data_IF_618759286099
#
_entry.id   IF_618759286099
#
_cell.length_a   1.000
_cell.length_b   1.000
_cell.length_c   1.000
_cell.angle_alpha   90.00
_cell.angle_beta   90.00
_cell.angle_gamma   90.00
#
_symmetry.space_group_name_H-M   'P 1'
#
loop_
_entity.id
_entity.type
_entity.pdbx_description
1 polymer ?
#
# COMPACT_ATOMS: atom_id res chain seq x y z
N UNK A 1 40.69 -11.22 -10.04
CA UNK A 1 39.40 -11.25 -10.44
C UNK A 1 38.28 -12.24 -10.24
N UNK A 2 37.68 -12.43 -9.43
CA UNK A 2 36.13 -13.09 -9.10
C UNK A 2 35.38 -12.74 -10.23
N UNK A 3 35.33 -13.90 -11.23
CA UNK A 3 34.41 -14.41 -12.00
C UNK A 3 32.96 -14.58 -11.13
N UNK A 4 31.81 -13.59 -12.06
CA UNK A 4 30.59 -14.13 -11.37
C UNK A 4 30.02 -14.85 -11.86
N UNK A 5 29.47 -15.82 -11.12
CA UNK A 5 28.72 -17.22 -11.11
C UNK A 5 27.70 -17.37 -11.82
N UNK A 6 27.34 -18.20 -12.86
CA UNK A 6 25.95 -18.14 -13.42
C UNK A 6 24.78 -17.65 -12.56
N UNK A 7 25.00 -18.86 -11.89
CA UNK A 7 24.02 -18.95 -10.40
C UNK A 7 23.82 -17.57 -9.97
N UNK A 8 24.66 -16.43 -9.70
CA UNK A 8 24.22 -14.99 -9.13
C UNK A 8 24.21 -14.32 -10.61
N UNK A 9 23.90 -14.41 -11.49
CA UNK A 9 23.22 -13.44 -12.60
C UNK A 9 21.82 -14.09 -12.54
N UNK A 10 21.06 -15.73 -12.51
CA UNK A 10 19.94 -16.41 -11.90
C UNK A 10 19.36 -15.98 -11.28
N UNK A 11 19.85 -15.62 -9.87
CA UNK A 11 19.44 -15.06 -8.62
C UNK A 11 18.76 -13.72 -8.53
N UNK A 12 19.80 -12.90 -9.44
CA UNK A 12 19.53 -11.32 -9.39
C UNK A 12 18.42 -11.30 -10.26
N UNK A 13 18.17 -12.48 -11.58
CA UNK A 13 16.96 -12.49 -12.81
C UNK A 13 15.62 -12.37 -12.29
N UNK A 14 15.67 -13.53 -11.00
CA UNK A 14 14.08 -13.58 -10.10
C UNK A 14 13.62 -12.59 -9.04
N UNK A 15 14.70 -11.86 -8.91
CA UNK A 15 14.72 -10.86 -7.49
C UNK A 15 14.19 -9.61 -8.51
N UNK A 16 14.65 -9.26 -9.94
CA UNK A 16 14.05 -8.15 -10.57
C UNK A 16 12.79 -8.99 -11.04
N UNK A 17 12.08 -10.10 -11.36
CA UNK A 17 10.88 -10.76 -11.86
C UNK A 17 9.97 -10.41 -10.42
N UNK A 18 10.46 -10.61 -8.83
CA UNK A 18 9.71 -10.33 -7.81
C UNK A 18 9.60 -8.89 -7.78
N UNK A 19 10.40 -8.23 -8.05
CA UNK A 19 10.25 -6.80 -7.59
C UNK A 19 9.15 -6.11 -8.86
N UNK A 20 9.14 -6.93 -10.11
CA UNK A 20 8.06 -6.03 -11.05
C UNK A 20 6.72 -6.68 -10.30
N UNK A 21 6.12 -8.63 -10.15
CA UNK A 21 5.23 -8.42 -9.41
C UNK A 21 4.51 -7.83 -8.28
N UNK A 22 5.65 -7.40 -7.39
CA UNK A 22 5.16 -6.40 -6.00
C UNK A 22 5.12 -4.89 -6.57
N UNK A 23 5.72 -3.96 -7.82
CA UNK A 23 5.43 -3.18 -8.02
C UNK A 23 3.64 -2.68 -8.72
N UNK A 24 3.76 -4.05 -9.56
CA UNK A 24 2.00 -4.48 -10.10
C UNK A 24 0.75 -4.28 -9.22
N UNK A 25 0.99 -5.19 -7.77
CA UNK A 25 0.39 -5.57 -6.54
C UNK A 25 0.32 -3.95 -6.14
N UNK A 26 1.23 -3.34 -5.29
CA UNK A 26 0.81 -2.19 -4.93
C UNK A 26 0.18 -0.93 -5.84
N UNK A 27 0.54 -1.22 -7.17
CA UNK A 27 -0.68 -0.40 -8.22
C UNK A 27 -1.77 -0.36 -7.75
N UNK A 28 -2.12 -1.92 -8.24
CA UNK A 28 -3.78 -2.13 -7.73
C UNK A 28 -3.99 -2.26 -6.28
N UNK A 29 -3.34 -1.98 -5.25
CA UNK A 29 -3.67 -2.12 -3.93
C UNK A 29 -4.01 -0.25 -3.46
N UNK A 30 -3.35 0.48 -4.50
CA UNK A 30 -3.22 1.81 -4.73
C UNK A 30 -4.88 2.48 -5.23
N UNK A 31 -5.26 2.04 -6.51
CA UNK A 31 -6.30 1.69 -6.85
C UNK A 31 -7.42 1.28 -6.23
N UNK A 32 -7.63 0.25 -5.69
CA UNK A 32 -8.30 -0.22 -4.89
C UNK A 32 -8.40 0.54 -3.44
N UNK A 33 -7.78 1.60 -3.02
CA UNK A 33 -7.50 1.91 -1.74
C UNK A 33 -8.69 3.43 -2.57
N UNK A 34 -8.13 4.31 -3.16
CA UNK A 34 -8.40 5.37 -3.50
C UNK A 34 -9.93 5.25 -4.27
N UNK A 35 -10.31 3.93 -4.70
CA UNK A 35 -11.95 3.77 -5.04
C UNK A 35 -12.60 3.83 -3.82
N UNK A 36 -12.03 2.90 -2.70
CA UNK A 36 -12.73 2.84 -1.25
C UNK A 36 -13.03 4.76 -0.90
N UNK A 37 -11.84 5.42 -0.58
CA UNK A 37 -11.72 6.42 -0.11
C UNK A 37 -12.95 7.73 -0.83
N UNK A 38 -12.68 7.50 -2.37
CA UNK A 38 -13.52 8.30 -2.85
C UNK A 38 -14.96 7.67 -2.60
N UNK A 39 -15.45 6.59 -2.65
CA UNK A 39 -16.30 6.01 -2.45
C UNK A 39 -17.14 6.73 -1.19
N UNK A 40 -16.35 6.00 0.37
CA UNK A 40 -16.59 6.72 1.10
C UNK A 40 -16.63 7.80 1.17
N UNK A 41 -15.71 8.94 0.57
CA UNK A 41 -16.02 10.62 0.61
C UNK A 41 -17.08 11.24 -0.12
N UNK A 42 -17.80 10.29 -0.67
CA UNK A 42 -19.14 10.43 -1.59
C UNK A 42 -19.98 10.20 -1.08
N UNK A 43 -20.26 9.16 -0.03
CA UNK A 43 -21.01 8.42 0.47
C UNK A 43 -21.38 9.72 2.20
N UNK A 44 -20.30 10.41 2.33
CA UNK A 44 -20.58 11.30 3.66
C UNK A 44 -20.67 12.82 3.49
N UNK A 45 -20.58 12.93 1.95
CA UNK A 45 -20.50 14.15 0.94
C UNK A 45 -21.86 14.36 0.70
N UNK A 46 -22.55 15.18 1.69
CA UNK A 46 -24.05 15.91 1.52
C UNK A 46 -24.10 17.41 0.80
N UNK A 47 -24.41 17.47 -0.28
CA UNK A 47 -24.35 18.28 -0.84
C UNK A 47 -25.09 19.29 -0.24
N UNK A 48 -26.29 19.19 -0.35
CA UNK A 48 -27.64 19.85 0.23
C UNK A 48 -27.56 20.52 1.48
N UNK A 49 -26.71 19.74 2.45
CA UNK A 49 -26.25 20.52 4.20
C UNK A 49 -24.83 21.53 4.25
N UNK A 50 -24.18 21.37 2.94
CA UNK A 50 -22.60 21.68 3.06
C UNK A 50 -23.14 23.14 2.33
N UNK A 51 -23.15 23.99 3.52
CA UNK A 51 -23.44 26.07 3.34
C UNK A 51 -21.67 26.39 3.12
N UNK A 52 -20.72 25.88 3.27
CA UNK A 52 -19.40 26.31 4.04
C UNK A 52 -18.33 25.66 3.38
N UNK A 53 -17.00 25.86 3.13
CA UNK A 53 -15.78 25.14 2.62
C UNK A 53 -16.00 24.58 3.86
N UNK A 54 -15.99 25.53 5.38
CA UNK A 54 -15.68 24.35 6.46
C UNK A 54 -16.09 23.03 6.69
N UNK A 55 -17.72 22.65 6.46
CA UNK A 55 -18.06 21.84 6.46
C UNK A 55 -17.53 21.08 5.22
N UNK A 56 -16.57 20.91 4.21
CA UNK A 56 -16.34 20.38 3.33
C UNK A 56 -14.64 19.71 4.16
N UNK A 57 -14.11 20.84 4.50
CA UNK A 57 -12.85 20.37 5.23
C UNK A 57 -12.64 19.06 6.79
N UNK A 58 -13.77 19.20 7.13
CA UNK A 58 -14.32 18.13 8.56
C UNK A 58 -15.13 16.95 8.12
N UNK A 59 -15.51 17.26 6.24
CA UNK A 59 -16.03 15.57 5.67
C UNK A 59 -14.51 15.03 5.93
N UNK A 60 -13.09 15.68 4.83
CA UNK A 60 -12.14 15.26 4.62
C UNK A 60 -11.23 14.79 5.66
N UNK A 61 -11.43 15.68 6.47
CA UNK A 61 -10.51 15.07 8.28
C UNK A 61 -11.33 13.88 8.77
N UNK A 62 -12.35 13.53 8.88
CA UNK A 62 -13.30 12.16 8.65
C UNK A 62 -12.88 10.96 8.21
N UNK A 63 -12.39 11.75 6.76
CA UNK A 63 -12.30 10.43 5.82
C UNK A 63 -11.09 10.44 5.96
N UNK A 64 -9.96 11.35 6.14
CA UNK A 64 -8.29 10.60 6.42
C UNK A 64 -8.44 10.25 7.63
N UNK A 65 -9.13 10.42 8.77
CA UNK A 65 -9.21 9.60 10.09
C UNK A 65 -9.51 8.40 9.70
N UNK A 66 -10.57 7.85 9.07
CA UNK A 66 -11.30 6.47 9.08
C UNK A 66 -10.13 5.47 8.39
N UNK A 67 -9.41 5.91 6.95
CA UNK A 67 -8.62 5.62 6.55
C UNK A 67 -7.14 5.16 6.76
N UNK A 68 -6.87 6.33 8.67
CA UNK A 68 -5.62 6.28 8.82
C UNK A 68 -5.51 5.55 10.19
N UNK A 69 -6.66 5.40 11.01
CA UNK A 69 -6.72 4.44 12.22
C UNK A 69 -6.34 3.16 11.79
N UNK A 70 -6.37 2.50 10.95
CA UNK A 70 -5.47 1.47 10.72
C UNK A 70 -3.57 1.39 11.03
N UNK A 71 -2.92 2.85 10.32
CA UNK A 71 -1.42 2.95 9.95
C UNK A 71 -1.12 2.68 11.42
N UNK A 72 -1.53 3.62 12.54
CA UNK A 72 -0.97 3.26 13.84
C UNK A 72 -0.50 2.04 14.77
N UNK A 73 -1.73 0.88 14.18
CA UNK A 73 -1.46 -0.31 15.01
C UNK A 73 -0.46 -1.32 13.82
N UNK A 74 -0.83 -1.11 12.44
CA UNK A 74 0.03 -2.37 11.76
C UNK A 74 1.55 -1.98 11.79
N UNK A 75 1.97 -0.60 12.31
CA UNK A 75 3.82 -0.19 12.52
C UNK A 75 4.02 -1.50 13.56
N UNK A 76 3.52 -2.45 13.94
CA UNK A 76 4.06 -3.31 15.11
C UNK A 76 4.09 -5.16 14.61
N UNK A 77 3.58 -5.10 13.77
CA UNK A 77 3.02 -6.78 13.28
C UNK A 77 4.03 -6.73 11.47
N UNK A 78 4.41 -5.76 10.94
CA UNK A 78 5.35 -6.46 9.94
C UNK A 78 6.86 -7.25 10.23
N UNK A 79 6.73 -7.43 10.97
CA UNK A 79 7.58 -8.50 11.51
C UNK A 79 7.69 -10.10 11.14
N UNK A 80 6.53 -10.68 11.07
CA UNK A 80 6.31 -11.97 10.28
C UNK A 80 5.62 -12.09 8.36
N UNK A 81 6.52 -11.46 7.89
CA UNK A 81 6.74 -11.94 6.53
C UNK A 81 8.25 -12.88 6.53
N UNK A 82 7.59 -14.15 7.14
CA UNK A 82 8.86 -15.23 6.81
C UNK A 82 9.34 -15.27 5.85
N UNK A 83 10.88 -14.24 5.62
CA UNK A 83 11.97 -14.42 4.97
C UNK A 83 12.75 -15.87 5.35
N UNK A 84 12.23 -16.61 4.88
CA UNK A 84 12.65 -18.53 5.00
C UNK A 84 13.94 -18.04 4.16
N UNK A 85 15.02 -17.93 4.88
CA UNK A 85 16.70 -17.66 4.34
C UNK A 85 17.13 -18.98 4.71
N UNK A 86 16.66 -19.52 5.15
CA UNK A 86 16.77 -21.64 5.19
C UNK A 86 16.33 -22.41 4.43
N UNK A 87 17.02 -21.60 2.76
CA UNK A 87 16.95 -22.66 1.60
C UNK A 87 18.24 -22.41 0.63
N UNK A 88 19.24 -21.86 1.31
CA UNK A 88 20.65 -21.93 0.39
C UNK A 88 21.46 -23.25 1.12
N UNK A 89 21.32 -23.70 0.46
CA UNK A 89 22.53 -24.84 1.11
C UNK A 89 21.96 -26.35 -0.02
#
# INVERSE_FOLDING_TARGET
>A
MSKIKQTDITKLSQLEQQIEQLKKQKKKQEEQLSNKIGGYFLNELDLNMINSSDELYKIMDKVIEEFNKDIEQNSIDENNENLTEDKIN
#
